data_IF_205188023804
#
_entry.id   IF_205188023804
#
_cell.length_a   1.000
_cell.length_b   1.000
_cell.length_c   1.000
_cell.angle_alpha   90.00
_cell.angle_beta   90.00
_cell.angle_gamma   90.00
#
_symmetry.space_group_name_H-M   'P 1'
#
loop_
_entity.id
_entity.type
_entity.pdbx_description
1 polymer ?
#
# COMPACT_ATOMS: atom_id res chain seq x y z
N UNK A 1 -26.03 36.35 -23.04
CA UNK A 1 -24.31 35.90 -23.14
C UNK A 1 -23.57 36.51 -22.43
N UNK A 2 -23.38 35.96 -21.12
CA UNK A 2 -22.95 36.44 -19.65
C UNK A 2 -22.16 35.49 -18.85
N UNK A 3 -21.19 35.05 -19.40
CA UNK A 3 -20.47 34.18 -18.48
C UNK A 3 -20.12 34.50 -17.14
N UNK A 4 -20.31 33.89 -16.28
CA UNK A 4 -20.27 34.32 -14.54
C UNK A 4 -19.15 33.06 -14.38
N UNK A 5 -17.61 33.78 -14.42
CA UNK A 5 -16.59 33.32 -13.40
C UNK A 5 -17.06 33.31 -11.91
N UNK A 6 -17.21 32.23 -11.19
CA UNK A 6 -17.14 32.03 -9.91
C UNK A 6 -15.66 31.96 -9.79
N UNK A 7 -15.27 33.00 -8.73
CA UNK A 7 -13.90 32.66 -8.09
C UNK A 7 -13.46 32.33 -7.04
N UNK A 8 -13.59 31.10 -6.70
CA UNK A 8 -13.78 30.61 -5.56
C UNK A 8 -12.51 30.83 -4.89
N UNK A 9 -12.72 32.11 -3.84
CA UNK A 9 -11.40 32.22 -2.69
C UNK A 9 -11.64 31.39 -1.73
N UNK A 10 -10.78 30.16 -1.50
CA UNK A 10 -10.58 29.20 -0.70
C UNK A 10 -9.87 29.75 0.69
N UNK A 11 -10.37 30.57 1.55
CA UNK A 11 -9.95 30.84 2.73
C UNK A 11 -8.84 29.89 3.80
N UNK A 12 -7.95 29.75 3.38
CA UNK A 12 -7.21 29.08 4.29
C UNK A 12 -7.38 29.65 5.67
N UNK A 13 -8.05 29.15 6.27
CA UNK A 13 -8.03 29.13 8.26
C UNK A 13 -6.70 28.62 8.97
N UNK A 14 -5.71 29.18 8.80
CA UNK A 14 -4.68 28.66 9.70
C UNK A 14 -5.12 28.94 11.04
N UNK A 15 -5.88 28.10 11.40
CA UNK A 15 -6.24 27.82 12.96
C UNK A 15 -4.75 27.99 14.12
N UNK A 16 -4.49 28.80 14.52
CA UNK A 16 -3.28 29.05 15.27
C UNK A 16 -4.10 28.35 16.64
N UNK A 17 -3.87 27.22 17.12
CA UNK A 17 -4.23 26.40 18.02
C UNK A 17 -3.00 27.18 19.42
N UNK A 18 -3.83 28.05 19.86
CA UNK A 18 -3.04 28.60 21.52
C UNK A 18 -3.38 27.35 22.29
N UNK A 19 -2.40 26.42 22.50
CA UNK A 19 -1.81 25.27 23.41
C UNK A 19 -1.63 25.77 24.51
N UNK A 20 -2.41 26.30 25.73
CA UNK A 20 -1.83 26.37 27.08
C UNK A 20 -0.37 26.15 27.16
N UNK A 21 0.65 26.33 27.68
CA UNK A 21 2.11 25.53 28.55
C UNK A 21 1.98 25.12 29.56
N UNK A 22 0.74 25.11 29.84
CA UNK A 22 0.65 24.07 31.35
C UNK A 22 0.25 22.75 30.92
N UNK A 23 -0.85 22.37 29.92
CA UNK A 23 -1.34 21.16 29.57
C UNK A 23 0.02 20.47 29.27
N UNK A 24 0.80 20.66 28.48
CA UNK A 24 1.87 20.09 27.47
C UNK A 24 3.06 19.59 28.00
N UNK A 25 3.35 19.47 29.30
CA UNK A 25 4.32 18.98 29.87
C UNK A 25 4.92 17.41 29.65
N UNK A 26 3.88 16.75 29.00
CA UNK A 26 4.17 15.20 29.17
C UNK A 26 3.79 14.87 27.64
N UNK A 27 3.24 16.03 26.65
CA UNK A 27 3.10 15.72 25.23
C UNK A 27 3.92 16.01 24.30
N UNK A 28 4.70 14.79 23.44
CA UNK A 28 5.49 15.03 22.46
C UNK A 28 4.96 15.11 21.19
N UNK A 29 5.64 16.25 20.66
CA UNK A 29 5.15 16.13 19.00
C UNK A 29 6.41 15.86 18.15
N UNK A 30 6.15 14.94 17.23
CA UNK A 30 6.74 14.47 16.01
C UNK A 30 6.40 14.90 14.29
N UNK A 31 6.43 16.17 13.71
CA UNK A 31 6.54 16.48 12.71
C UNK A 31 7.53 16.18 11.81
N UNK A 32 6.80 15.39 10.48
CA UNK A 32 7.43 14.87 9.18
C UNK A 32 6.74 15.17 7.88
N UNK A 33 7.05 14.38 6.98
CA UNK A 33 6.66 14.47 5.55
C UNK A 33 7.18 13.79 4.85
N UNK A 34 6.52 13.74 3.57
CA UNK A 34 7.27 13.53 2.34
C UNK A 34 6.20 13.76 1.25
N UNK A 35 7.56 14.07 -0.15
CA UNK A 35 7.08 14.21 -1.68
C UNK A 35 7.61 13.32 -2.48
N UNK A 36 6.41 12.53 -3.42
CA UNK A 36 7.25 11.76 -3.94
C UNK A 36 6.45 12.60 -5.73
N UNK A 37 7.15 12.85 -6.57
CA UNK A 37 6.87 13.04 -7.63
C UNK A 37 7.64 12.40 -8.89
N UNK A 38 6.30 11.53 -9.76
CA UNK A 38 6.79 10.51 -10.54
C UNK A 38 6.67 11.07 -12.01
N UNK A 39 7.34 10.39 -13.38
CA UNK A 39 6.80 10.45 -14.37
C UNK A 39 6.89 9.18 -14.77
N UNK A 40 5.84 8.96 -15.88
CA UNK A 40 5.72 8.09 -16.78
C UNK A 40 5.85 8.35 -17.77
N UNK A 41 6.19 7.28 -18.89
CA UNK A 41 6.62 7.07 -20.24
C UNK A 41 5.97 5.77 -20.86
N UNK A 42 4.56 5.26 -21.65
CA UNK A 42 4.23 4.52 -21.93
C UNK A 42 4.68 4.27 -23.76
N UNK A 43 4.96 3.27 -24.05
CA UNK A 43 5.01 2.56 -25.32
C UNK A 43 3.80 1.52 -25.11
N UNK A 44 2.90 2.24 -25.83
CA UNK A 44 1.38 1.57 -25.65
C UNK A 44 1.00 0.64 -26.85
N UNK A 45 0.27 -0.39 -26.67
CA UNK A 45 0.16 -1.42 -27.57
C UNK A 45 -1.33 -1.14 -28.43
N UNK A 46 -2.40 -1.69 -27.56
CA UNK A 46 -4.34 -1.57 -27.87
C UNK A 46 -4.53 -0.38 -27.52
N UNK A 47 -4.43 0.06 -26.00
CA UNK A 47 -5.16 0.89 -25.39
C UNK A 47 -3.92 2.03 -24.73
N UNK A 48 -4.57 3.25 -24.91
CA UNK A 48 -3.71 4.19 -24.62
C UNK A 48 -3.88 4.43 -23.51
N UNK A 49 -2.32 4.89 -22.58
CA UNK A 49 -1.77 5.01 -21.00
C UNK A 49 -1.70 6.34 -20.77
N UNK A 50 -2.04 7.26 -21.67
CA UNK A 50 -1.32 8.40 -21.54
C UNK A 50 -0.48 8.75 -20.74
N UNK A 51 1.06 8.64 -21.05
CA UNK A 51 2.52 9.17 -20.48
C UNK A 51 2.15 10.97 -19.78
N UNK A 52 3.00 10.68 -18.89
CA UNK A 52 2.95 12.17 -17.97
C UNK A 52 3.23 12.16 -16.72
N UNK A 53 3.77 13.40 -15.78
CA UNK A 53 3.72 13.32 -14.20
C UNK A 53 2.60 13.64 -13.52
N UNK A 54 3.02 13.18 -12.50
CA UNK A 54 2.11 13.44 -11.05
C UNK A 54 2.86 13.55 -9.82
N UNK A 55 2.05 14.49 -8.67
CA UNK A 55 3.04 13.99 -7.13
C UNK A 55 1.81 12.50 -6.72
N UNK A 56 2.78 11.68 -6.96
CA UNK A 56 2.13 10.60 -6.11
C UNK A 56 1.92 10.66 -4.82
N UNK A 57 2.69 11.36 -3.86
CA UNK A 57 2.17 11.19 -2.59
C UNK A 57 3.04 13.03 -2.07
N UNK A 58 2.33 13.45 -1.80
CA UNK A 58 2.29 14.92 -0.89
C UNK A 58 1.75 14.69 0.64
N UNK A 59 2.75 14.25 1.29
CA UNK A 59 2.13 14.08 2.94
C UNK A 59 3.00 14.43 3.92
N UNK A 60 1.73 15.33 5.02
CA UNK A 60 2.44 15.61 5.99
C UNK A 60 1.79 14.75 7.50
N UNK A 61 2.94 14.95 8.27
CA UNK A 61 2.46 14.04 9.75
C UNK A 61 2.48 14.77 10.79
N UNK A 62 2.00 14.11 12.03
CA UNK A 62 2.25 14.62 13.64
C UNK A 62 1.89 13.66 14.07
N UNK A 63 3.04 12.96 14.67
CA UNK A 63 3.13 11.50 15.88
C UNK A 63 3.42 12.43 17.16
N UNK A 64 2.84 11.72 17.91
CA UNK A 64 3.50 11.47 19.72
C UNK A 64 3.22 10.41 20.96
N UNK A 65 3.53 10.63 21.45
CA UNK A 65 3.06 10.11 22.90
C UNK A 65 2.44 11.27 23.78
N UNK A 66 1.03 11.35 24.40
CA UNK A 66 0.06 11.82 24.75
C UNK A 66 0.80 11.64 26.70
N UNK A 67 0.65 10.49 26.64
CA UNK A 67 1.49 9.78 28.38
C UNK A 67 2.06 8.66 28.03
N UNK A 68 2.48 7.97 29.47
CA UNK A 68 3.40 6.73 29.29
C UNK A 68 2.69 5.82 28.59
N UNK A 69 1.56 5.46 28.34
CA UNK A 69 0.33 4.65 27.33
C UNK A 69 -0.04 4.94 26.28
N UNK A 70 -0.52 6.38 26.16
CA UNK A 70 -0.69 7.14 24.93
C UNK A 70 -0.37 7.78 23.95
N UNK A 71 -0.48 7.18 22.88
CA UNK A 71 0.06 8.32 21.69
C UNK A 71 -0.84 8.08 20.78
N UNK A 72 -0.47 9.22 19.57
CA UNK A 72 -1.16 9.51 18.51
C UNK A 72 -0.64 9.76 16.84
N UNK A 73 -1.43 9.64 16.06
CA UNK A 73 -0.87 10.06 14.40
C UNK A 73 -1.60 10.28 13.98
N UNK A 74 -1.67 11.57 13.18
CA UNK A 74 -2.58 12.11 12.02
C UNK A 74 -1.32 12.03 10.64
N UNK A 75 -1.76 11.81 9.76
CA UNK A 75 -1.09 11.76 8.51
C UNK A 75 -2.03 11.75 7.23
N UNK A 76 -2.16 13.25 6.67
CA UNK A 76 -2.41 13.78 5.54
C UNK A 76 -1.53 13.82 4.56
N UNK A 77 -2.77 13.40 3.32
CA UNK A 77 -2.67 13.25 2.15
C UNK A 77 -3.09 14.31 1.15
N UNK A 78 -1.80 15.40 0.00
CA UNK A 78 -2.73 16.12 -0.22
C UNK A 78 -2.58 16.02 -2.14
N UNK A 79 -2.31 14.55 -2.52
CA UNK A 79 -1.95 14.46 -3.73
C UNK A 79 -2.88 14.28 -4.51
N UNK A 80 -3.95 13.15 -3.96
CA UNK A 80 -4.98 12.24 -4.42
C UNK A 80 -5.99 13.55 -3.65
N UNK A 81 -6.86 13.61 -4.66
CA UNK A 81 -8.36 14.57 -4.81
C UNK A 81 -9.29 13.61 -3.48
N UNK A 82 -8.88 12.57 -3.68
CA UNK A 82 -10.05 11.74 -2.55
C UNK A 82 -9.70 11.38 -1.04
N UNK A 83 -8.33 11.27 -1.26
CA UNK A 83 -8.10 11.03 0.32
C UNK A 83 -7.17 11.74 1.31
N UNK A 84 -7.75 12.43 1.81
CA UNK A 84 -7.43 13.33 2.61
C UNK A 84 -6.37 12.96 4.03
N UNK A 85 -6.82 11.20 4.62
CA UNK A 85 -6.76 10.94 5.45
C UNK A 85 -5.83 10.15 5.63
N UNK A 86 -4.65 9.93 5.21
CA UNK A 86 -3.87 8.27 5.19
C UNK A 86 -4.02 7.36 6.36
N UNK A 87 -3.06 8.57 7.42
CA UNK A 87 -2.94 7.74 9.01
C UNK A 87 -4.08 8.84 9.98
N UNK A 88 -5.35 8.29 10.81
CA UNK A 88 -5.62 9.15 11.70
C UNK A 88 -5.94 7.75 12.82
N UNK A 89 -4.98 8.39 14.22
CA UNK A 89 -5.36 6.80 15.26
C UNK A 89 -5.22 7.78 16.72
N UNK A 90 -5.50 7.17 17.51
CA UNK A 90 -5.14 7.23 19.19
C UNK A 90 -4.13 5.80 19.39
N UNK A 91 -3.87 5.52 19.92
CA UNK A 91 -2.83 4.31 20.34
C UNK A 91 -2.84 4.15 22.10
N UNK A 92 -2.57 2.90 22.14
CA UNK A 92 -2.55 2.53 23.79
C UNK A 92 -1.33 1.58 23.74
N UNK A 93 -0.33 1.82 24.46
CA UNK A 93 0.59 0.35 25.53
C UNK A 93 -0.13 -0.45 26.51
N UNK A 94 -0.64 -1.96 25.58
CA UNK A 94 -0.75 -2.87 26.15
C UNK A 94 0.34 -4.00 26.86
N UNK A 95 0.10 -4.24 27.85
CA UNK A 95 1.24 -5.24 28.45
C UNK A 95 1.61 -6.53 27.27
N UNK A 96 1.06 -6.83 26.47
CA UNK A 96 0.81 -7.30 25.50
C UNK A 96 0.84 -7.04 24.26
N UNK A 97 1.17 -5.69 24.00
CA UNK A 97 1.32 -5.09 22.91
C UNK A 97 0.78 -3.67 22.62
N UNK A 98 0.70 -3.24 21.32
CA UNK A 98 -0.18 -2.13 20.95
C UNK A 98 -1.41 -1.99 20.42
N UNK A 99 -2.49 -1.11 20.88
CA UNK A 99 -3.99 -1.11 20.45
C UNK A 99 -3.82 0.45 19.33
N UNK A 100 -4.02 0.21 18.60
CA UNK A 100 -4.38 1.70 17.84
C UNK A 100 -6.16 1.45 17.34
N UNK A 101 -6.55 2.67 18.02
CA UNK A 101 -8.23 3.17 17.15
C UNK A 101 -7.84 3.98 16.24
N UNK A 102 -8.92 4.44 15.06
CA UNK A 102 -8.61 4.66 14.24
C UNK A 102 -8.84 4.39 13.02
N UNK A 103 -8.24 5.10 11.77
CA UNK A 103 -7.58 5.08 10.35
C UNK A 103 -6.42 4.60 10.30
N UNK A 104 -6.02 3.15 10.32
CA UNK A 104 -4.43 3.08 10.51
C UNK A 104 -4.67 1.66 9.07
N UNK A 105 -3.19 1.24 8.35
CA UNK A 105 -3.27 -0.03 7.89
C UNK A 105 -4.03 -1.25 8.52
N UNK A 106 -4.53 -2.13 7.69
CA UNK A 106 -5.15 -3.69 8.03
C UNK A 106 -3.37 -4.33 8.66
N UNK A 107 -3.93 -5.17 9.31
CA UNK A 107 -2.66 -6.25 9.61
C UNK A 107 -2.70 -7.20 8.40
N UNK A 108 -2.17 -6.95 7.31
CA UNK A 108 -2.28 -7.73 5.98
C UNK A 108 -0.78 -7.45 4.85
N UNK A 109 -0.44 -8.03 4.24
CA UNK A 109 0.83 -8.19 3.48
C UNK A 109 2.32 -7.68 3.71
N UNK A 110 3.04 -8.17 3.51
CA UNK A 110 4.48 -7.65 4.17
C UNK A 110 4.77 -6.13 3.01
N UNK A 111 4.39 -6.19 1.84
CA UNK A 111 4.86 -5.10 1.26
C UNK A 111 3.46 -3.87 1.46
N UNK A 112 2.40 -4.41 1.75
CA UNK A 112 1.40 -3.38 2.33
C UNK A 112 1.56 -2.67 3.29
N UNK A 113 1.82 -3.40 4.45
CA UNK A 113 2.52 -3.01 6.22
C UNK A 113 3.87 -1.95 5.78
N UNK A 114 4.92 -2.64 5.05
CA UNK A 114 5.80 -1.85 4.72
C UNK A 114 5.23 -0.60 4.47
N UNK A 115 6.12 0.63 4.74
CA UNK A 115 6.10 1.49 4.44
C UNK A 115 6.14 2.49 2.86
N UNK A 116 5.56 3.00 2.06
CA UNK A 116 5.73 3.10 0.65
C UNK A 116 7.42 4.32 0.58
N UNK A 117 7.50 4.78 1.66
CA UNK A 117 8.92 5.11 1.60
C UNK A 117 10.20 4.27 1.46
N UNK A 118 10.10 3.00 1.61
CA UNK A 118 10.96 1.71 1.52
C UNK A 118 10.69 0.32 1.06
N UNK A 119 9.60 0.37 0.24
CA UNK A 119 9.26 -0.33 -1.24
C UNK A 119 10.40 -0.01 -1.70
N UNK A 120 10.99 -1.48 -2.40
CA UNK A 120 12.32 -1.58 -3.62
C UNK A 120 11.79 -0.83 -4.68
N UNK A 121 10.34 -1.07 -5.48
CA UNK A 121 9.92 -0.68 -6.67
C UNK A 121 9.11 0.62 -6.49
N UNK A 122 9.24 1.44 -7.59
CA UNK A 122 7.77 2.69 -7.18
C UNK A 122 6.69 2.26 -6.84
N UNK A 123 6.23 1.18 -7.45
CA UNK A 123 4.51 0.72 -7.07
C UNK A 123 4.34 -0.52 -6.28
N UNK A 124 3.48 -1.01 -5.66
CA UNK A 124 3.58 -2.37 -4.48
C UNK A 124 2.62 -3.33 -5.85
N UNK A 125 3.05 -4.30 -5.77
CA UNK A 125 2.58 -5.54 -6.58
C UNK A 125 1.24 -5.59 -7.17
N UNK A 126 1.00 -5.69 -8.29
CA UNK A 126 -0.52 -5.76 -9.02
C UNK A 126 -1.76 -6.12 -7.82
N UNK A 127 -1.04 -7.77 -7.32
CA UNK A 127 -1.83 -8.39 -6.62
C UNK A 127 -2.34 -7.44 -4.88
N UNK A 128 -0.92 -7.02 -4.48
CA UNK A 128 -1.33 -5.97 -3.42
C UNK A 128 -1.90 -5.05 -3.43
N UNK A 129 -2.11 -4.14 -4.53
CA UNK A 129 -3.22 -2.92 -4.99
C UNK A 129 -4.51 -3.35 -5.05
N UNK A 130 -4.75 -4.81 -5.82
CA UNK A 130 -5.90 -4.56 -5.78
C UNK A 130 -6.44 -5.74 -4.96
N UNK A 131 -5.92 -6.72 -3.93
CA UNK A 131 -6.81 -7.34 -3.15
C UNK A 131 -6.66 -6.98 -1.32
N UNK A 132 -5.25 -6.61 -1.34
CA UNK A 132 -5.25 -6.13 0.68
C UNK A 132 -6.30 -4.75 0.35
N UNK A 133 -6.61 -5.04 1.98
CA UNK A 133 -7.82 -4.04 2.37
C UNK A 133 -7.26 -2.75 2.53
N UNK A 134 -5.90 -2.51 2.17
CA UNK A 134 -4.74 -1.15 2.49
C UNK A 134 -5.62 -0.53 4.13
N UNK A 135 -5.93 0.58 4.37
CA UNK A 135 -6.02 1.19 5.20
C UNK A 135 -7.70 1.52 5.40
N UNK A 136 -8.14 0.98 7.37
CA UNK A 136 -9.44 1.47 7.39
C UNK A 136 -9.56 1.67 8.78
N UNK A 137 -11.02 2.23 9.01
CA UNK A 137 -10.90 2.52 10.51
C UNK A 137 -11.55 1.69 11.66
N UNK A 138 -11.05 1.55 12.25
CA UNK A 138 -10.84 -0.13 13.40
C UNK A 138 -10.54 0.24 14.37
N UNK A 139 -10.20 -0.65 15.11
CA UNK A 139 -9.36 -1.69 16.09
C UNK A 139 -8.33 -2.26 15.99
N UNK A 140 -7.42 -1.77 16.18
CA UNK A 140 -6.28 -3.13 15.29
C UNK A 140 -5.18 -2.67 16.47
N UNK A 141 -4.50 -4.70 16.72
CA UNK A 141 -3.74 -4.98 17.82
C UNK A 141 -2.59 -4.94 17.28
N UNK A 142 -1.20 -4.83 17.47
CA UNK A 142 0.03 -5.37 17.18
C UNK A 142 1.00 -5.42 18.18
N UNK A 143 1.67 -6.92 18.30
CA UNK A 143 2.43 -7.49 19.29
C UNK A 143 3.77 -8.00 18.89
N UNK A 144 5.04 -7.60 19.35
CA UNK A 144 6.31 -8.33 18.92
C UNK A 144 6.96 -8.81 20.04
N UNK A 145 6.99 -10.35 20.12
CA UNK A 145 7.66 -11.14 20.89
C UNK A 145 9.02 -12.14 19.99
N UNK A 146 9.61 -11.44 20.58
CA UNK A 146 11.19 -11.97 20.00
C UNK A 146 10.98 -12.00 18.69
N UNK A 147 10.76 -13.63 17.97
CA UNK A 147 10.73 -13.51 16.41
C UNK A 147 10.09 -13.28 15.84
N UNK A 148 8.54 -13.43 16.75
CA UNK A 148 7.23 -13.50 16.06
C UNK A 148 6.87 -12.01 16.21
N UNK A 149 5.66 -11.30 15.23
CA UNK A 149 4.93 -10.46 14.98
C UNK A 149 3.18 -11.42 14.90
N UNK A 150 2.39 -10.04 15.64
CA UNK A 150 1.22 -10.92 15.45
C UNK A 150 0.21 -9.20 15.08
N UNK A 151 -0.65 -9.28 14.19
CA UNK A 151 -1.17 -8.21 14.20
C UNK A 151 -2.90 -9.23 14.15
N UNK A 152 -3.89 -8.13 14.39
CA UNK A 152 -5.20 -8.58 14.76
C UNK A 152 -6.12 -7.06 14.63
N UNK A 153 -7.21 -7.46 13.91
CA UNK A 153 -8.06 -6.24 13.84
C UNK A 153 -9.57 -6.72 13.65
N UNK A 154 -10.48 -5.24 13.93
CA UNK A 154 -11.71 -5.41 13.76
C UNK A 154 -11.91 -3.94 12.46
N UNK A 155 -12.57 -3.83 11.79
CA UNK A 155 -13.03 -2.50 10.91
C UNK A 155 -13.79 -2.55 9.77
N UNK A 156 -14.26 -1.37 9.73
CA UNK A 156 -14.97 -0.96 8.84
C UNK A 156 -14.35 -0.44 7.43
N UNK A 157 -15.24 0.46 6.83
CA UNK A 157 -14.95 1.06 5.47
C UNK A 157 -13.53 2.45 5.54
N UNK A 158 -12.81 2.64 4.80
CA UNK A 158 -11.76 3.73 4.82
C UNK A 158 -12.56 5.00 4.87
N UNK A 159 -11.97 5.76 6.05
CA UNK A 159 -12.90 7.21 6.45
C UNK A 159 -13.01 8.41 5.10
N UNK A 160 -12.32 8.19 3.91
CA UNK A 160 -12.42 9.68 2.63
C UNK A 160 -13.84 8.56 1.68
N UNK A 161 -14.22 7.00 2.23
CA UNK A 161 -14.95 6.71 1.58
C UNK A 161 -16.25 7.53 2.15
N UNK A 162 -17.43 8.35 1.02
CA UNK A 162 -18.60 8.47 1.21
C UNK A 162 -19.55 7.54 0.94
N UNK A 163 -20.05 6.61 1.61
CA UNK A 163 -20.91 5.68 1.68
C UNK A 163 -22.41 5.57 2.39
N UNK A 164 -23.19 5.32 0.82
CA UNK A 164 -24.36 5.41 1.32
C UNK A 164 -25.07 4.28 1.59
N UNK A 165 -25.32 3.69 2.60
CA UNK A 165 -25.67 2.80 3.49
C UNK A 165 -24.96 2.03 4.66
N UNK A 166 -25.40 1.40 5.07
CA UNK A 166 -24.80 0.71 6.81
C UNK A 166 -23.20 -0.21 6.18
N UNK A 167 -22.10 0.34 6.66
CA UNK A 167 -20.67 -0.04 6.72
C UNK A 167 -20.65 -1.63 6.90
N UNK A 168 -20.29 -2.44 6.14
CA UNK A 168 -19.84 -3.92 6.17
C UNK A 168 -18.73 -4.02 7.54
N UNK A 169 -18.82 -4.92 7.97
CA UNK A 169 -17.66 -5.19 8.89
C UNK A 169 -16.41 -6.09 8.12
N UNK A 170 -15.26 -5.28 9.00
CA UNK A 170 -14.07 -6.64 8.45
C UNK A 170 -13.04 -7.07 9.50
N UNK A 171 -12.89 -8.37 9.67
CA UNK A 171 -12.01 -8.59 10.34
C UNK A 171 -10.69 -9.29 9.70
N UNK A 172 -9.59 -9.50 10.66
CA UNK A 172 -8.29 -9.68 9.60
C UNK A 172 -7.34 -9.46 10.77
N UNK A 173 -6.11 -10.83 10.31
CA UNK A 173 -4.52 -10.65 11.03
C UNK A 173 -3.65 -11.54 9.93
N UNK A 174 -2.72 -11.15 10.59
CA UNK A 174 -1.43 -11.92 10.42
C UNK A 174 -0.17 -12.17 11.46
N UNK A 175 0.46 -13.16 11.19
CA UNK A 175 1.27 -13.52 12.06
C UNK A 175 2.47 -13.58 11.11
N UNK A 176 3.64 -13.57 11.74
CA UNK A 176 4.93 -13.19 10.54
C UNK A 176 6.33 -13.90 12.07
N UNK A 177 6.91 -14.31 11.29
CA UNK A 177 7.78 -15.63 12.15
C UNK A 177 9.50 -15.50 11.35
N UNK A 178 10.00 -14.84 11.62
CA UNK A 178 11.55 -14.22 11.51
C UNK A 178 13.13 -15.41 12.36
N UNK A 179 13.02 -16.59 11.56
CA UNK A 179 13.81 -17.64 12.30
C UNK A 179 15.39 -17.42 12.47
N UNK A 180 15.66 -16.17 11.43
CA UNK A 180 16.91 -15.59 11.02
C UNK A 180 16.63 -14.34 11.12
N UNK A 181 17.11 -13.66 12.95
CA UNK A 181 16.83 -11.95 12.85
C UNK A 181 18.13 -11.37 13.66
N UNK A 182 18.87 -10.77 12.54
CA UNK A 182 19.83 -10.60 12.78
C UNK A 182 20.04 -8.73 11.67
N UNK A 183 21.16 -7.47 12.11
CA UNK A 183 20.92 -6.59 11.21
C UNK A 183 20.85 -6.50 9.84
N UNK A 184 21.82 -7.52 9.22
CA UNK A 184 22.15 -7.94 7.97
C UNK A 184 21.43 -9.10 7.03
N UNK A 185 20.86 -9.90 8.27
CA UNK A 185 20.68 -11.66 7.91
C UNK A 185 19.34 -11.91 8.60
N UNK A 186 18.16 -11.82 7.50
CA UNK A 186 16.72 -12.34 8.00
C UNK A 186 16.00 -13.01 7.02
N UNK A 187 15.65 -13.92 7.76
CA UNK A 187 14.28 -15.03 7.09
C UNK A 187 13.05 -14.58 7.51
N UNK A 188 12.14 -14.44 6.65
CA UNK A 188 11.01 -14.22 7.42
C UNK A 188 9.90 -14.92 6.42
N UNK A 189 8.71 -15.53 7.59
CA UNK A 189 7.78 -15.87 7.03
C UNK A 189 6.07 -15.06 7.10
N UNK A 190 5.52 -15.43 6.54
CA UNK A 190 3.69 -14.42 7.06
C UNK A 190 2.91 -15.21 7.09
N UNK A 191 2.02 -15.48 7.30
CA UNK A 191 0.28 -15.77 6.92
C UNK A 191 -0.56 -14.46 7.36
N UNK A 192 -1.75 -14.38 5.90
CA UNK A 192 -2.15 -13.30 6.75
C UNK A 192 -3.73 -13.74 6.06
N UNK A 193 -5.23 -13.24 7.31
CA UNK A 193 -6.00 -13.54 5.99
C UNK A 193 -7.16 -12.08 6.87
N UNK A 194 -8.13 -11.99 5.94
CA UNK A 194 -8.78 -11.14 6.05
C UNK A 194 -10.69 -11.69 5.90
N UNK A 195 -11.41 -11.61 6.35
CA UNK A 195 -12.82 -11.33 6.03
C UNK A 195 -13.57 -10.09 6.11
N UNK A 196 -14.19 -9.58 4.91
CA UNK A 196 -14.92 -8.70 4.65
C UNK A 196 -16.40 -8.61 4.23
N UNK A 197 -17.14 -7.80 4.84
CA UNK A 197 -19.02 -7.84 4.50
C UNK A 197 -18.16 -6.60 2.97
N UNK A 198 -19.57 -6.31 2.25
CA UNK A 198 -19.51 -5.80 1.59
C UNK A 198 -20.66 -4.50 2.22
N UNK A 199 -19.95 -3.12 1.76
CA UNK A 199 -21.94 -2.08 2.44
C UNK A 199 -23.00 -2.52 1.90
N UNK A 200 -23.70 -2.50 2.74
CA UNK A 200 -25.07 -2.95 3.28
C UNK A 200 -25.94 -1.73 1.76
N UNK A 201 -25.51 -1.98 0.62
CA UNK A 201 -26.36 -0.98 -0.66
C UNK A 201 -27.28 -1.86 -1.23
N UNK A 202 -28.49 -1.24 -1.52
CA UNK A 202 -29.10 -2.18 -3.06
C UNK A 202 -28.36 -3.01 -3.56
N UNK A 203 -27.33 -3.54 -3.92
CA UNK A 203 -26.30 -4.05 -4.75
C UNK A 203 -25.47 -5.22 -4.26
N UNK A 204 -24.64 -4.80 -3.28
CA UNK A 204 -23.64 -5.19 -2.10
C UNK A 204 -22.55 -5.76 -3.20
N UNK A 205 -21.92 -4.58 -3.65
CA UNK A 205 -20.76 -4.91 -4.82
C UNK A 205 -19.02 -5.69 -4.27
N UNK A 206 -18.74 -5.60 -5.14
CA UNK A 206 -17.26 -5.93 -4.73
C UNK A 206 -16.58 -5.63 -6.37
N UNK A 207 -15.54 -5.01 -6.46
CA UNK A 207 -14.93 -4.79 -7.62
C UNK A 207 -13.61 -4.97 -8.25
N UNK A 208 -12.37 -5.57 -8.65
CA UNK A 208 -11.16 -5.71 -8.17
C UNK A 208 -10.73 -5.45 -10.07
N UNK A 209 -9.56 -4.42 -9.82
CA UNK A 209 -8.56 -4.20 -11.26
C UNK A 209 -7.49 -3.51 -11.20
N UNK A 210 -6.37 -3.91 -12.46
CA UNK A 210 -5.27 -3.33 -11.72
C UNK A 210 -4.84 -2.52 -13.06
N UNK A 211 -3.83 -1.40 -12.56
CA UNK A 211 -3.05 -0.56 -13.48
C UNK A 211 -2.00 -1.51 -14.10
N UNK A 212 -1.60 -0.95 -15.07
CA UNK A 212 -0.58 -1.08 -15.85
C UNK A 212 0.83 -1.04 -14.81
N UNK A 213 1.09 -0.94 -13.69
CA UNK A 213 2.18 -1.01 -12.57
C UNK A 213 2.59 0.67 -12.09
N UNK A 214 2.22 1.67 -13.37
CA UNK A 214 2.31 2.83 -12.98
C UNK A 214 1.11 3.80 -12.43
N UNK A 215 1.45 4.65 -11.34
CA UNK A 215 0.02 5.51 -10.91
C UNK A 215 -0.35 6.35 -12.08
N UNK A 216 0.65 6.99 -12.46
CA UNK A 216 -0.10 8.31 -13.54
C UNK A 216 -0.87 7.63 -14.64
N UNK A 217 -0.86 6.89 -15.22
CA UNK A 217 -2.30 6.45 -15.88
C UNK A 217 -3.23 6.24 -15.16
N UNK A 218 -4.61 6.57 -14.96
CA UNK A 218 -6.11 6.29 -14.50
C UNK A 218 -6.29 4.53 -15.04
N UNK A 219 -5.92 4.59 -16.51
CA UNK A 219 -6.52 3.79 -16.91
C UNK A 219 -6.18 2.37 -16.26
N UNK A 220 -6.72 1.28 -16.48
CA UNK A 220 -6.88 -0.43 -15.52
C UNK A 220 -6.85 -1.77 -17.04
N UNK A 221 -6.27 -1.97 -17.43
CA UNK A 221 -5.88 -3.06 -18.27
C UNK A 221 -6.94 -4.50 -18.05
N UNK A 222 -7.14 -4.53 -16.78
CA UNK A 222 -7.70 -6.07 -16.51
C UNK A 222 -8.63 -5.31 -15.13
N UNK A 223 -9.60 -5.70 -15.32
CA UNK A 223 -11.39 -5.33 -14.75
C UNK A 223 -12.30 -6.63 -14.45
N UNK A 224 -12.32 -6.79 -13.20
CA UNK A 224 -13.65 -7.77 -12.81
C UNK A 224 -15.13 -7.25 -13.26
N UNK A 225 -15.06 -6.18 -13.82
CA UNK A 225 -16.29 -5.36 -13.39
C UNK A 225 -16.70 -4.69 -12.05
N UNK A 226 -18.03 -4.57 -12.08
CA UNK A 226 -18.85 -4.53 -10.73
C UNK A 226 -19.23 -6.36 -10.63
N UNK A 227 -18.93 -7.14 -9.59
CA UNK A 227 -19.74 -7.86 -8.91
C UNK A 227 -20.52 -7.54 -7.81
N UNK A 228 -22.00 -8.31 -8.29
CA UNK A 228 -23.07 -8.36 -7.41
C UNK A 228 -23.59 -9.43 -6.44
N UNK A 229 -24.36 -9.02 -5.16
CA UNK A 229 -24.92 -10.11 -4.51
C UNK A 229 -24.19 -10.66 -3.97
N UNK A 230 -22.70 -9.83 -3.59
CA UNK A 230 -21.69 -10.21 -2.29
C UNK A 230 -21.95 -10.57 -1.26
N UNK A 231 -22.25 -11.75 -0.49
CA UNK A 231 -22.28 -11.97 0.77
C UNK A 231 -20.92 -11.45 1.69
N UNK A 232 -19.98 -11.68 1.26
CA UNK A 232 -18.48 -11.45 1.83
C UNK A 232 -17.50 -11.93 0.97
N UNK A 233 -16.34 -11.22 1.32
CA UNK A 233 -15.30 -11.49 0.68
C UNK A 233 -13.95 -11.92 1.29
N UNK A 234 -13.32 -12.99 1.16
CA UNK A 234 -12.32 -13.73 2.04
C UNK A 234 -11.17 -13.51 1.26
N UNK A 235 -9.89 -13.18 1.98
CA UNK A 235 -8.63 -12.69 1.55
C UNK A 235 -7.71 -13.46 2.62
N UNK A 236 -6.83 -14.35 1.71
CA UNK A 236 -5.63 -15.13 2.38
C UNK A 236 -4.19 -14.95 1.55
N UNK A 237 -3.31 -14.46 2.39
CA UNK A 237 -1.92 -14.56 2.10
C UNK A 237 -0.63 -15.09 2.62
N UNK A 238 0.38 -15.51 1.71
CA UNK A 238 1.49 -15.62 2.45
C UNK A 238 2.71 -14.63 2.02
N UNK A 239 3.14 -14.82 2.58
CA UNK A 239 4.71 -13.95 2.76
C UNK A 239 5.75 -14.97 2.93
N UNK A 240 7.34 -14.09 2.18
CA UNK A 240 8.83 -14.69 2.40
C UNK A 240 9.30 -13.95 1.67
N UNK A 241 10.29 -13.49 2.68
CA UNK A 241 11.84 -12.41 2.84
C UNK A 241 12.84 -12.88 2.83
N UNK A 242 13.75 -12.95 2.19
CA UNK A 242 15.05 -13.53 2.63
C UNK A 242 16.15 -11.82 2.56
N UNK A 243 17.08 -11.65 3.63
CA UNK A 243 18.24 -10.77 3.23
C UNK A 243 19.40 -11.59 3.57
N UNK A 244 20.50 -10.93 2.98
CA UNK A 244 21.89 -11.37 3.47
C UNK A 244 22.85 -10.16 2.73
N UNK A 245 23.20 -9.63 3.85
CA UNK A 245 24.22 -8.21 3.07
C UNK A 245 23.79 -7.45 2.16
N UNK A 246 24.21 -7.74 1.08
CA UNK A 246 23.67 -6.57 0.16
C UNK A 246 22.52 -7.32 -0.46
N UNK A 247 22.15 -8.40 -0.40
CA UNK A 247 20.96 -9.34 -1.68
C UNK A 247 19.71 -9.29 -0.77
N UNK A 248 18.72 -9.11 -1.09
CA UNK A 248 17.46 -8.96 -0.46
C UNK A 248 16.40 -10.51 -1.73
N UNK A 249 15.71 -10.79 -1.33
CA UNK A 249 14.63 -11.21 -1.98
C UNK A 249 13.45 -11.60 -1.39
N UNK A 250 12.06 -11.23 -1.69
CA UNK A 250 10.42 -11.13 -1.29
C UNK A 250 10.02 -11.33 -2.02
N UNK A 251 9.42 -12.45 -1.76
CA UNK A 251 7.47 -13.08 -2.38
C UNK A 251 6.45 -13.00 -1.65
N UNK A 252 5.37 -12.72 -2.30
CA UNK A 252 4.12 -12.72 -1.79
C UNK A 252 3.34 -13.31 -2.49
N UNK A 253 2.08 -14.21 -1.84
CA UNK A 253 1.13 -14.62 -3.03
C UNK A 253 -0.42 -14.26 -2.35
N UNK A 254 -1.03 -13.43 -2.87
CA UNK A 254 -2.63 -13.60 -2.20
C UNK A 254 -3.84 -13.97 -2.93
N UNK A 255 -4.66 -14.74 -2.62
CA UNK A 255 -5.90 -15.37 -3.10
C UNK A 255 -7.58 -15.24 -2.85
N UNK A 256 -8.10 -14.42 -3.52
CA UNK A 256 -9.43 -13.74 -2.68
C UNK A 256 -10.44 -14.74 -3.11
N UNK A 257 -11.30 -15.02 -1.82
CA UNK A 257 -12.88 -15.57 -2.75
C UNK A 257 -13.98 -14.69 -2.48
N UNK A 258 -14.94 -14.77 -3.68
CA UNK A 258 -16.06 -13.89 -3.33
C UNK A 258 -17.30 -14.73 -3.02
N UNK A 259 -17.47 -14.93 -1.92
CA UNK A 259 -19.01 -15.81 -1.79
C UNK A 259 -20.28 -14.76 -2.30
N UNK A 260 -21.25 -15.53 -2.93
CA UNK A 260 -22.27 -15.10 -3.32
C UNK A 260 -23.19 -15.30 -3.72
N UNK A 261 -24.63 -15.50 -3.84
CA UNK A 261 -25.77 -16.26 -3.96
C UNK A 261 -25.92 -16.93 -5.25
N UNK A 262 -25.90 -17.85 -4.97
CA UNK A 262 -26.12 -18.98 -6.48
C UNK A 262 -26.81 -18.54 -7.47
N UNK A 263 -27.83 -17.57 -7.44
CA UNK A 263 -28.68 -16.80 -8.36
C UNK A 263 -28.12 -16.29 -9.19
N UNK A 264 -26.76 -15.34 -8.69
CA UNK A 264 -25.47 -14.65 -9.32
C UNK A 264 -24.04 -14.97 -9.99
N UNK A 265 -24.65 -16.76 -10.29
CA UNK A 265 -23.14 -17.43 -10.71
C UNK A 265 -22.27 -18.17 -9.74
N UNK A 266 -22.74 -18.28 -8.43
CA UNK A 266 -22.20 -18.79 -7.31
C UNK A 266 -20.85 -17.78 -6.84
N UNK A 267 -19.90 -19.00 -6.59
CA UNK A 267 -18.12 -17.93 -5.66
C UNK A 267 -17.17 -17.89 -7.00
N UNK A 268 -16.96 -16.80 -6.48
CA UNK A 268 -15.73 -16.43 -7.47
C UNK A 268 -14.26 -16.75 -7.01
N UNK A 269 -13.11 -17.10 -7.24
CA UNK A 269 -11.96 -17.04 -6.64
C UNK A 269 -11.24 -15.81 -7.96
N UNK A 270 -10.30 -15.16 -7.03
CA UNK A 270 -9.02 -14.53 -7.94
C UNK A 270 -7.73 -14.90 -6.86
N UNK A 271 -7.03 -14.51 -8.08
CA UNK A 271 -5.45 -14.71 -7.16
C UNK A 271 -4.24 -13.61 -8.19
N UNK A 272 -2.97 -13.59 -6.69
CA UNK A 272 -2.08 -13.13 -7.80
C UNK A 272 -0.66 -12.87 -6.55
N UNK A 273 0.22 -12.80 -7.49
CA UNK A 273 1.53 -12.92 -6.79
C UNK A 273 2.83 -12.49 -7.31
N UNK A 274 3.92 -12.31 -6.19
CA UNK A 274 4.76 -11.68 -7.11
C UNK A 274 6.67 -12.19 -6.27
N UNK A 275 7.14 -11.93 -6.92
CA UNK A 275 8.73 -12.32 -6.25
C UNK A 275 9.64 -11.24 -7.00
N UNK A 276 10.40 -11.01 -6.33
CA UNK A 276 11.45 -9.78 -6.34
C UNK A 276 12.88 -10.56 -5.74
N UNK A 277 13.98 -10.11 -6.57
CA UNK A 277 15.23 -10.11 -5.85
C UNK A 277 15.97 -8.35 -6.26
N UNK A 278 16.38 -8.25 -5.14
CA UNK A 278 17.66 -6.93 -5.53
C UNK A 278 18.81 -7.32 -4.51
N UNK A 279 19.87 -5.96 -4.96
CA UNK A 279 21.18 -5.92 -4.97
C UNK A 279 21.75 -4.68 -4.64
N UNK A 280 22.12 -4.36 -3.65
CA UNK A 280 22.98 -3.31 -3.21
C UNK A 280 24.64 -3.24 -4.00
N UNK A 281 24.77 -2.81 -5.05
CA UNK A 281 26.00 -2.80 -5.38
C UNK A 281 27.27 -1.93 -4.24
N UNK A 282 26.44 -1.05 -3.83
CA UNK A 282 27.34 -0.41 -2.24
C UNK A 282 27.62 -0.66 -1.25
N UNK A 283 26.68 -2.08 -1.02
CA UNK A 283 26.82 -2.99 0.45
C UNK A 283 26.19 -2.73 1.01
N UNK A 284 24.84 -1.67 1.18
CA UNK A 284 24.26 -1.31 2.07
C UNK A 284 23.01 -2.97 2.60
N UNK A 285 22.39 -2.94 3.19
CA UNK A 285 21.55 -3.80 3.27
C UNK A 285 19.80 -3.21 3.49
N UNK A 286 18.83 -3.98 3.43
CA UNK A 286 17.66 -3.44 4.04
C UNK A 286 17.42 -3.99 4.93
N UNK A 287 16.92 -2.42 6.10
CA UNK A 287 16.57 -2.58 7.24
C UNK A 287 15.31 -3.24 7.62
N UNK A 288 15.68 -4.63 8.32
CA UNK A 288 13.91 -5.16 8.83
C UNK A 288 13.72 -4.94 10.22
N UNK A 289 12.33 -4.76 10.46
CA UNK A 289 12.27 -4.55 12.00
C UNK A 289 10.89 -4.70 12.27
N UNK A 290 10.07 -5.33 13.10
CA UNK A 290 8.46 -5.24 13.49
C UNK A 290 8.24 -6.24 12.18
N UNK A 291 8.63 -6.96 11.72
CA UNK A 291 8.02 -7.52 10.48
C UNK A 291 7.51 -6.54 9.41
N UNK A 292 8.58 -5.71 9.02
CA UNK A 292 8.14 -4.74 8.01
C UNK A 292 9.90 -4.45 7.39
N UNK A 293 10.14 -3.60 6.24
CA UNK A 293 11.51 -3.26 5.76
C UNK A 293 11.26 -1.71 6.23
N UNK A 294 12.30 -1.45 6.51
CA UNK A 294 13.27 0.12 6.96
C UNK A 294 13.75 0.47 6.08
N UNK A 295 14.12 2.19 6.56
CA UNK A 295 14.36 2.99 5.63
C UNK A 295 16.33 2.24 5.22
N UNK A 296 16.53 2.44 4.19
CA UNK A 296 17.76 2.55 3.66
C UNK A 296 18.82 3.95 4.45
N UNK A 297 20.09 3.97 4.43
CA UNK A 297 21.20 4.94 4.80
C UNK A 297 22.20 4.16 4.31
N UNK A 298 22.99 5.42 3.48
CA UNK A 298 24.05 4.69 2.56
C UNK A 298 24.99 5.20 3.82
N UNK A 299 25.97 3.88 3.33
CA UNK A 299 27.16 3.73 4.67
C UNK A 299 28.05 5.02 4.63
N UNK A 300 28.16 5.59 2.98
CA UNK A 300 29.28 6.52 2.76
C UNK A 300 28.96 7.83 1.81
N UNK A 301 29.29 8.88 1.75
CA UNK A 301 28.79 9.96 0.98
C UNK A 301 28.35 10.04 -0.52
N UNK A 302 29.16 8.91 -1.38
CA UNK A 302 28.73 8.69 -2.73
C UNK A 302 26.93 8.18 -2.42
N UNK A 303 26.34 8.21 -1.82
CA UNK A 303 25.02 7.34 -1.48
C UNK A 303 24.85 6.01 -1.96
N UNK A 304 24.01 5.50 -1.78
CA UNK A 304 23.93 3.95 -2.60
C UNK A 304 23.59 3.67 -3.85
N UNK A 305 23.96 2.85 -3.83
CA UNK A 305 22.82 2.27 -5.31
C UNK A 305 22.03 0.56 -5.11
N UNK A 306 21.29 0.36 -5.64
CA UNK A 306 20.62 -0.89 -5.41
C UNK A 306 20.04 -1.38 -6.91
N UNK A 307 20.04 -2.40 -7.40
CA UNK A 307 19.63 -2.70 -8.68
C UNK A 307 18.28 -3.82 -7.94
N UNK A 308 17.10 -3.94 -9.08
CA UNK A 308 16.40 -5.11 -8.33
C UNK A 308 15.66 -5.55 -10.30
N UNK A 309 14.78 -6.54 -9.28
CA UNK A 309 14.20 -7.77 -10.84
C UNK A 309 12.67 -7.88 -10.32
N UNK A 310 11.73 -7.90 -10.73
CA UNK A 310 10.66 -8.07 -9.78
C UNK A 310 9.39 -8.99 -11.34
N UNK A 311 9.14 -10.43 -10.54
CA UNK A 311 7.58 -10.76 -11.74
C UNK A 311 6.80 -10.66 -10.61
N UNK A 312 5.35 -10.44 -11.52
CA UNK A 312 4.50 -10.22 -10.86
C UNK A 312 3.13 -11.22 -11.77
N UNK A 313 2.03 -11.48 -11.50
CA UNK A 313 1.36 -12.16 -12.20
C UNK A 313 -0.34 -12.13 -11.03
N UNK A 314 -1.06 -11.88 -11.81
CA UNK A 314 -2.56 -11.78 -11.20
C UNK A 314 -3.75 -11.77 -12.12
N UNK A 315 -4.87 -12.88 -11.50
CA UNK A 315 -5.96 -13.21 -12.41
C UNK A 315 -7.48 -12.90 -12.09
N UNK A 316 -8.02 -12.09 -12.70
CA UNK A 316 -9.26 -12.24 -12.61
C UNK A 316 -10.45 -12.44 -13.44
N UNK A 317 -10.03 -13.70 -13.94
CA UNK A 317 -11.16 -14.26 -14.51
C UNK A 317 -11.27 -15.68 -13.53
N UNK A 318 -12.63 -15.65 -13.38
CA UNK A 318 -13.50 -16.84 -12.83
C UNK A 318 -14.40 -17.09 -12.82
N UNK A 319 -15.19 -18.42 -13.11
CA UNK A 319 -16.55 -18.36 -13.39
C UNK A 319 -17.43 -17.71 -14.63
N UNK A 320 -17.92 -16.76 -14.03
CA UNK A 320 -18.73 -15.91 -15.33
C UNK A 320 -18.21 -14.67 -15.32
N UNK A 321 -16.87 -14.03 -14.60
CA UNK A 321 -16.37 -13.22 -14.86
C UNK A 321 -14.82 -13.82 -15.91
N UNK A 322 -14.81 -12.33 -16.63
CA UNK A 322 -13.68 -12.45 -17.84
C UNK A 322 -12.84 -10.91 -17.38
N UNK A 323 -12.49 -10.81 -16.08
CA UNK A 323 -11.70 -9.84 -15.69
C UNK A 323 -10.51 -9.64 -16.39
N UNK A 324 -9.88 -10.93 -17.12
CA UNK A 324 -8.66 -10.86 -17.74
C UNK A 324 -7.14 -10.87 -16.48
N UNK A 325 -6.40 -11.48 -17.30
CA UNK A 325 -4.50 -11.65 -16.57
C UNK A 325 -3.99 -10.55 -17.04
N UNK A 326 -2.95 -10.57 -15.91
CA UNK A 326 -1.84 -9.59 -16.22
C UNK A 326 -0.76 -10.11 -15.72
N UNK A 327 0.51 -10.30 -16.74
CA UNK A 327 1.61 -10.56 -15.95
C UNK A 327 2.84 -9.50 -16.29
N UNK A 328 3.96 -9.32 -15.44
CA UNK A 328 4.47 -8.18 -15.57
C UNK A 328 6.00 -8.22 -14.86
N UNK A 329 7.32 -7.88 -15.94
CA UNK A 329 8.33 -8.15 -15.59
C UNK A 329 8.68 -6.32 -15.48
N UNK A 330 9.50 -6.34 -13.94
CA UNK A 330 10.06 -4.96 -14.03
C UNK A 330 11.29 -4.98 -13.73
N UNK A 331 12.08 -4.02 -13.93
CA UNK A 331 13.30 -4.05 -13.61
C UNK A 331 13.92 -2.71 -13.09
N UNK A 332 14.53 -2.49 -11.63
CA UNK A 332 14.67 -1.46 -10.75
C UNK A 332 16.06 -0.81 -10.50
N UNK A 333 16.40 0.46 -10.43
CA UNK A 333 17.35 1.35 -10.31
C UNK A 333 17.09 2.12 -8.94
N UNK A 334 17.84 1.97 -8.19
CA UNK A 334 17.53 2.87 -7.37
C UNK A 334 18.84 3.77 -6.73
N UNK A 335 18.97 5.24 -6.41
CA UNK A 335 19.98 5.88 -5.88
C UNK A 335 19.44 6.10 -4.50
N UNK A 336 19.68 6.65 -3.92
CA UNK A 336 19.78 6.63 -2.22
C UNK A 336 21.08 7.55 -2.23
N UNK A 337 21.00 8.84 -2.30
CA UNK A 337 21.58 10.47 -2.14
C UNK A 337 22.10 10.39 -0.71
N UNK A 338 20.91 10.00 0.16
CA UNK A 338 20.95 10.47 1.61
C UNK A 338 19.87 9.60 1.81
N UNK A 339 19.69 9.42 3.69
CA UNK A 339 18.53 9.06 4.28
C UNK A 339 17.52 9.42 3.96
N UNK A 340 16.99 10.71 3.27
CA UNK A 340 16.43 11.21 3.34
C UNK A 340 15.84 11.22 1.29
N UNK A 341 16.75 11.85 1.06
CA UNK A 341 16.73 11.94 -1.07
C UNK A 341 16.71 10.44 -1.87
N UNK A 342 16.10 10.25 -2.58
CA UNK A 342 15.70 8.96 -3.11
C UNK A 342 15.39 9.16 -4.85
N UNK A 343 16.17 9.06 -6.03
CA UNK A 343 15.74 8.83 -7.25
C UNK A 343 15.49 7.21 -7.54
N UNK A 344 14.00 6.94 -8.14
CA UNK A 344 14.30 5.17 -8.70
C UNK A 344 13.90 5.58 -10.14
N UNK A 345 14.17 4.38 -10.60
CA UNK A 345 14.21 4.12 -11.93
C UNK A 345 13.18 2.94 -12.16
N UNK A 346 12.13 2.44 -12.80
CA UNK A 346 12.00 1.54 -13.22
C UNK A 346 11.19 1.34 -14.81
N UNK A 347 11.89 0.14 -15.11
CA UNK A 347 11.54 0.11 -16.45
C UNK A 347 10.34 -1.84 -16.29
N UNK A 348 9.39 -1.63 -17.24
CA UNK A 348 8.07 -2.53 -16.72
C UNK A 348 7.85 -2.74 -18.42
N UNK A 349 7.80 -4.10 -18.37
CA UNK A 349 7.30 -4.91 -19.51
C UNK A 349 5.66 -5.23 -19.42
N UNK A 350 4.68 -5.36 -19.38
CA UNK A 350 3.36 -5.78 -19.30
C UNK A 350 2.74 -7.05 -20.34
N UNK A 351 2.18 -7.76 -19.85
CA UNK A 351 1.66 -8.67 -20.81
C UNK A 351 -0.17 -8.83 -20.42
N UNK A 352 -0.54 -9.02 -21.11
CA UNK A 352 -2.27 -8.87 -20.26
C UNK A 352 -3.39 -10.09 -21.41
N UNK A 353 -3.69 -10.87 -21.16
CA UNK A 353 -3.99 -11.46 -21.78
C UNK A 353 -5.90 -11.62 -21.49
N UNK A 354 -6.74 -11.60 -22.04
CA UNK A 354 -8.58 -10.70 -22.22
C UNK A 354 -8.65 -9.70 -21.44
N UNK A 355 -8.07 -8.80 -21.38
CA UNK A 355 -8.58 -7.47 -20.84
C UNK A 355 -9.42 -7.09 -21.16
N UNK A 356 -9.20 -5.84 -20.37
CA UNK A 356 -10.91 -4.99 -21.02
C UNK A 356 -10.82 -4.40 -22.91
N UNK A 357 -9.84 -4.25 -23.02
CA UNK A 357 -9.43 -4.21 -24.56
C UNK A 357 -9.25 -5.25 -25.55
N UNK A 358 -9.00 -6.43 -24.85
CA UNK A 358 -8.28 -8.02 -25.59
C UNK A 358 -6.88 -7.71 -24.80
N UNK A 359 -6.45 -8.34 -25.56
CA UNK A 359 -4.67 -8.87 -25.79
C UNK A 359 -3.86 -7.73 -25.68
N UNK A 360 -3.40 -7.46 -24.58
CA UNK A 360 -1.82 -6.80 -25.24
C UNK A 360 -0.55 -6.35 -24.15
N UNK A 361 0.37 -5.98 -24.69
CA UNK A 361 1.47 -6.02 -24.80
C UNK A 361 2.56 -4.49 -24.60
N UNK A 362 1.81 -3.60 -23.32
CA UNK A 362 2.78 -2.62 -23.46
C UNK A 362 3.48 -2.19 -22.47
N UNK A 363 4.38 -1.62 -22.52
CA UNK A 363 5.71 -0.89 -21.57
C UNK A 363 5.58 0.07 -20.99
N UNK A 364 6.88 0.41 -19.98
CA UNK A 364 6.46 1.54 -19.34
C UNK A 364 8.31 2.17 -18.60
N UNK A 365 8.37 3.07 -19.16
CA UNK A 365 9.39 3.74 -18.33
C UNK A 365 9.04 4.87 -17.36
N UNK A 366 9.75 4.46 -16.29
CA UNK A 366 9.19 5.79 -15.05
C UNK A 366 10.40 5.87 -14.32
N UNK A 367 10.09 7.10 -13.82
CA UNK A 367 10.53 8.25 -12.60
C UNK A 367 10.22 8.32 -11.93
N UNK A 368 10.94 8.35 -10.57
CA UNK A 368 10.50 9.05 -9.30
C UNK A 368 11.72 9.63 -8.63
N UNK A 369 11.54 11.03 -8.22
CA UNK A 369 12.38 11.94 -7.06
C UNK A 369 11.58 11.64 -6.07
N UNK A 370 11.93 11.41 -4.67
CA UNK A 370 11.17 11.50 -3.45
C UNK A 370 12.30 11.69 -2.60
N UNK A 371 11.95 12.60 -1.56
CA UNK A 371 11.76 12.96 -0.22
C UNK A 371 11.13 12.86 0.63
N UNK A 372 12.01 12.49 1.81
CA UNK A 372 10.87 11.75 3.17
C UNK A 372 12.22 12.67 4.49
N UNK A 373 11.19 13.49 5.08
CA UNK A 373 11.86 14.36 6.06
C UNK A 373 11.29 13.95 7.78
N UNK A 374 11.96 14.11 8.97
CA UNK A 374 11.48 13.70 10.26
C UNK A 374 12.65 14.28 11.07
#
# INVERSE_FOLDING_TARGET
MRTRFHAAVGSLLVATILISPLALADMTVNVGGRIQVDAAFFDDDVTNLNSGTEFRRARLFAEGDIDENWGYKLQLEFATGDELIADGFISYRLTGGKLLLGQSKVPFSLEEVTSSKYITFMERSAAVNTFVPARRVGAIWYKTAGKMHYGAGIFGQNSNLDVDGDEGLGIGGRVAYAPILHDDNVLHFGVNASLQEPTDTDAETVRFRARPTAHVTGTRLIDTGVITNVNDTTYLGLEGAYVNGPFSAQAEWIGTRVDRAASAGGDLAFDGYYAFVSWFLTGESRPYKGATFGRVTPKNKRGAWEIAARYQAIDLTDGNITGGEQETITLGVNFYVNKYLRFMFNYSSVEVTGGVNGDEEPSAFMLRAAIDFK
#
